data_IF_947711338479
#
_entry.id   IF_947711338479
#
_cell.length_a   1.000
_cell.length_b   1.000
_cell.length_c   1.000
_cell.angle_alpha   90.00
_cell.angle_beta   90.00
_cell.angle_gamma   90.00
#
_symmetry.space_group_name_H-M   'P 1'
#
loop_
_entity.id
_entity.type
_entity.pdbx_description
1 polymer ?
#
# COMPACT_ATOMS: atom_id res chain seq x y z
N UNK A 1 1.92 -11.07 9.14
CA UNK A 1 0.96 -11.91 7.76
C UNK A 1 1.79 -10.68 6.75
N UNK A 2 2.97 -11.76 5.18
CA UNK A 2 2.82 -10.32 4.23
C UNK A 2 1.62 -10.29 3.26
N UNK A 3 1.16 -8.94 2.80
CA UNK A 3 0.05 -8.61 2.08
C UNK A 3 0.62 -8.72 0.67
N UNK A 4 -0.57 -9.45 0.23
CA UNK A 4 -0.08 -9.65 -1.26
C UNK A 4 -1.17 -9.21 -2.30
N UNK A 5 -1.23 -8.76 -3.66
CA UNK A 5 -2.12 -8.11 -4.28
C UNK A 5 -1.90 -8.87 -5.80
N UNK A 6 -2.96 -9.26 -6.71
CA UNK A 6 -2.88 -10.27 -7.99
C UNK A 6 -3.21 -8.72 -8.89
N UNK A 7 -2.02 -8.32 -9.80
CA UNK A 7 -1.83 -7.53 -10.45
C UNK A 7 -2.43 -7.98 -11.91
N UNK A 8 -3.49 -9.01 -12.49
CA UNK A 8 -3.31 -9.98 -13.25
C UNK A 8 -2.66 -11.26 -14.00
N UNK A 9 -1.61 -10.87 -14.21
CA UNK A 9 -0.29 -11.45 -14.73
C UNK A 9 0.81 -12.09 -13.92
N UNK A 10 0.76 -10.88 -12.77
CA UNK A 10 1.75 -11.32 -11.54
C UNK A 10 1.23 -11.20 -10.16
N UNK A 11 1.68 -12.07 -9.37
CA UNK A 11 1.81 -11.14 -7.76
C UNK A 11 2.66 -10.16 -7.72
N UNK A 12 2.07 -9.44 -6.58
CA UNK A 12 3.13 -8.11 -5.52
C UNK A 12 2.96 -8.45 -4.06
N UNK A 13 4.00 -8.36 -3.31
CA UNK A 13 3.88 -8.56 -2.05
C UNK A 13 4.65 -7.68 -1.50
N UNK A 14 4.47 -7.39 -0.46
CA UNK A 14 5.38 -7.13 0.60
C UNK A 14 6.41 -8.30 1.34
N UNK A 15 7.60 -8.19 1.27
CA UNK A 15 8.92 -9.15 1.38
C UNK A 15 8.25 -9.36 2.70
N UNK A 16 8.06 -11.08 3.18
CA UNK A 16 7.74 -11.24 4.38
C UNK A 16 8.34 -11.10 5.39
N UNK A 17 9.81 -10.53 5.49
CA UNK A 17 11.43 -10.83 6.25
C UNK A 17 12.03 -9.49 6.15
N UNK A 18 11.00 -8.43 5.22
CA UNK A 18 12.09 -7.20 5.06
C UNK A 18 10.78 -6.08 4.25
N UNK A 19 10.18 -5.20 5.43
CA UNK A 19 9.07 -4.53 5.07
C UNK A 19 9.76 -2.93 4.45
N UNK A 20 11.36 -2.96 3.84
CA UNK A 20 11.35 -2.21 2.66
C UNK A 20 11.48 -2.74 1.16
N UNK A 21 11.51 -3.76 1.17
CA UNK A 21 11.24 -4.64 0.05
C UNK A 21 10.21 -4.94 -0.24
N UNK A 22 9.70 -4.83 -1.84
CA UNK A 22 8.76 -5.52 -2.55
C UNK A 22 9.07 -6.65 -3.50
N UNK A 23 8.03 -7.74 -3.70
CA UNK A 23 8.70 -8.78 -4.07
C UNK A 23 7.39 -8.83 -5.22
N UNK A 24 7.88 -9.54 -6.98
CA UNK A 24 6.70 -10.19 -7.32
C UNK A 24 6.71 -11.27 -8.09
N UNK A 25 5.78 -11.95 -8.29
CA UNK A 25 5.56 -13.65 -8.75
C UNK A 25 4.71 -13.21 -10.29
N UNK A 26 5.35 -14.58 -10.85
CA UNK A 26 5.31 -14.59 -12.30
C UNK A 26 4.42 -16.12 -12.39
N UNK A 27 4.63 -16.82 -11.22
CA UNK A 27 4.39 -18.24 -11.33
C UNK A 27 3.62 -18.57 -9.97
N UNK A 28 2.57 -18.03 -9.69
CA UNK A 28 1.48 -18.55 -8.73
C UNK A 28 2.03 -18.52 -7.68
N UNK A 29 3.38 -17.30 -6.99
CA UNK A 29 3.75 -17.22 -5.92
C UNK A 29 4.41 -18.12 -5.52
N UNK A 30 5.40 -19.02 -6.26
CA UNK A 30 6.47 -20.46 -6.41
C UNK A 30 7.70 -19.79 -6.21
N UNK A 31 7.96 -18.70 -6.79
CA UNK A 31 9.21 -18.27 -6.42
C UNK A 31 9.14 -16.30 -6.48
N UNK A 32 9.89 -15.90 -6.32
CA UNK A 32 9.82 -14.27 -5.59
C UNK A 32 11.15 -13.59 -5.85
N UNK A 33 10.88 -12.50 -7.08
CA UNK A 33 11.77 -11.58 -7.66
C UNK A 33 11.53 -10.26 -7.35
N UNK A 34 12.26 -9.70 -6.69
CA UNK A 34 12.72 -8.17 -6.02
C UNK A 34 12.15 -7.32 -7.44
N UNK A 35 10.99 -6.69 -6.72
CA UNK A 35 10.90 -4.99 -7.76
C UNK A 35 10.78 -4.15 -7.00
N UNK A 36 11.34 -3.85 -5.84
CA UNK A 36 11.96 -2.87 -5.52
C UNK A 36 12.86 -2.79 -3.45
N UNK A 37 13.28 -2.45 -3.34
CA UNK A 37 14.39 -2.46 -2.42
C UNK A 37 15.05 -1.45 -1.91
N UNK A 38 14.24 -0.35 -0.71
CA UNK A 38 14.81 0.67 -0.35
C UNK A 38 13.91 1.59 0.51
N UNK A 39 14.20 2.46 1.27
CA UNK A 39 13.61 2.83 2.58
C UNK A 39 13.16 4.98 2.06
N UNK A 40 13.03 4.77 0.93
CA UNK A 40 12.83 5.97 0.40
C UNK A 40 11.82 6.39 1.18
N UNK A 41 10.41 5.56 0.61
CA UNK A 41 9.20 5.16 1.08
C UNK A 41 8.57 5.04 2.48
N UNK A 42 9.76 4.31 3.22
CA UNK A 42 9.61 3.35 4.20
C UNK A 42 8.79 2.13 4.10
N UNK A 43 8.73 2.32 5.41
CA UNK A 43 8.21 0.50 5.98
C UNK A 43 7.06 0.50 4.73
N UNK A 44 6.96 -0.21 4.16
CA UNK A 44 5.37 -0.68 3.39
C UNK A 44 4.50 -1.99 4.66
N UNK A 45 3.75 -1.09 5.14
CA UNK A 45 2.51 -1.87 6.19
C UNK A 45 1.82 -2.86 5.33
N UNK A 46 1.08 -2.04 4.28
CA UNK A 46 0.10 -2.70 3.79
C UNK A 46 0.03 -2.34 2.18
N UNK A 47 -1.06 -3.26 0.96
CA UNK A 47 -0.92 -2.33 -0.18
C UNK A 47 -2.73 -3.07 -0.57
N UNK A 48 -3.25 -2.50 -1.55
CA UNK A 48 -4.25 -2.79 -2.42
C UNK A 48 -4.24 -1.99 -3.53
N UNK A 49 -4.73 -2.94 -4.52
CA UNK A 49 -5.67 -2.48 -5.72
C UNK A 49 -6.77 -1.34 -5.66
N UNK A 50 -6.25 0.23 -6.26
CA UNK A 50 -7.44 0.87 -6.08
C UNK A 50 -7.73 1.16 -7.55
N UNK A 51 -8.76 1.06 -8.52
CA UNK A 51 -8.74 1.58 -10.10
C UNK A 51 -7.58 0.83 -10.63
N UNK A 52 -6.57 1.96 -11.55
CA UNK A 52 -5.70 1.09 -12.25
C UNK A 52 -4.16 1.21 -11.36
N UNK A 53 -4.49 2.31 -10.03
CA UNK A 53 -3.60 2.29 -9.35
C UNK A 53 -2.96 1.25 -7.93
N UNK A 54 -1.70 1.07 -7.59
CA UNK A 54 -1.86 0.32 -6.26
C UNK A 54 -1.37 1.33 -5.19
N UNK A 55 -2.33 1.20 -4.27
CA UNK A 55 -2.26 2.28 -3.10
C UNK A 55 -1.37 1.25 -1.78
N UNK A 56 -0.65 2.04 -1.57
CA UNK A 56 0.63 1.74 0.18
C UNK A 56 -0.22 2.41 0.79
N UNK A 57 0.42 1.88 2.06
CA UNK A 57 0.34 2.41 3.20
C UNK A 57 1.46 2.34 4.00
N UNK A 58 2.52 3.25 4.58
CA UNK A 58 3.64 2.87 4.65
C UNK A 58 4.25 3.80 5.99
N UNK A 59 5.30 3.25 6.83
CA UNK A 59 5.55 4.55 7.80
C UNK A 59 5.97 6.27 7.51
N UNK A 60 6.23 6.26 6.30
CA UNK A 60 6.06 7.42 5.65
C UNK A 60 5.02 8.16 5.10
N UNK A 61 3.83 7.34 4.90
CA UNK A 61 2.57 7.91 4.49
C UNK A 61 1.81 6.96 4.07
N UNK A 62 0.61 8.12 2.43
CA UNK A 62 0.06 7.14 1.89
C UNK A 62 0.85 7.46 0.00
N UNK A 63 1.43 6.48 -0.24
CA UNK A 63 1.93 6.08 -1.51
C UNK A 63 0.45 5.71 -2.64
N UNK A 64 0.96 6.13 -3.96
CA UNK A 64 0.07 5.63 -5.19
C UNK A 64 0.98 4.92 -6.01
N UNK A 65 0.89 3.88 -7.03
CA UNK A 65 2.06 3.18 -7.83
C UNK A 65 1.04 3.32 -9.32
N UNK A 66 1.17 4.11 -10.68
CA UNK A 66 0.88 3.22 -11.53
C UNK A 66 1.89 2.26 -12.72
N UNK A 67 2.78 2.00 -12.07
CA UNK A 67 4.12 1.58 -12.69
C UNK A 67 4.21 0.19 -11.78
N UNK A 68 2.86 -0.41 -11.31
CA UNK A 68 3.53 -1.73 -10.59
C UNK A 68 4.08 -1.85 -9.41
N UNK A 69 4.46 -0.82 -8.75
CA UNK A 69 5.58 -0.49 -7.25
C UNK A 69 6.68 -0.53 -7.94
N UNK A 70 6.94 0.24 -8.90
CA UNK A 70 8.52 0.10 -9.62
C UNK A 70 8.49 2.13 -9.04
N UNK A 71 7.57 2.81 -9.61
CA UNK A 71 7.79 4.00 -8.62
C UNK A 71 6.13 4.44 -7.28
N UNK A 72 6.47 5.36 -7.12
CA UNK A 72 5.93 5.62 -5.94
C UNK A 72 5.60 7.37 -6.01
N UNK A 73 4.09 7.98 -5.64
CA UNK A 73 3.60 8.98 -6.02
C UNK A 73 3.34 9.38 -4.34
N UNK A 74 3.29 10.04 -3.74
CA UNK A 74 3.30 10.81 -2.74
C UNK A 74 1.54 11.08 -2.60
N UNK A 75 0.97 10.28 -1.96
CA UNK A 75 -0.78 11.03 -1.77
C UNK A 75 -0.90 11.63 -0.44
N UNK A 76 -0.51 11.46 0.94
CA UNK A 76 -0.36 12.03 1.70
C UNK A 76 0.62 11.55 2.55
N UNK A 77 1.45 12.45 3.67
CA UNK A 77 2.11 12.47 4.92
C UNK A 77 1.69 13.43 5.99
N UNK A 78 0.15 13.49 6.24
CA UNK A 78 -0.31 14.20 7.10
C UNK A 78 -0.37 13.37 8.59
N UNK A 79 0.15 14.06 9.62
CA UNK A 79 0.90 13.05 10.78
C UNK A 79 -1.04 13.04 11.69
N UNK A 80 -1.49 14.09 11.78
CA UNK A 80 -2.65 14.05 12.04
C UNK A 80 -3.23 13.08 11.59
N UNK A 81 -3.43 12.12 11.32
CA UNK A 81 -4.05 10.71 10.95
C UNK A 81 -3.20 9.21 11.33
N UNK A 82 -2.37 9.95 11.78
CA UNK A 82 -1.48 8.64 12.61
C UNK A 82 -0.59 8.00 11.91
N UNK A 83 -0.15 6.80 12.44
CA UNK A 83 0.62 5.90 11.54
C UNK A 83 -0.05 4.95 10.68
N UNK A 84 -0.48 4.65 9.69
CA UNK A 84 -1.14 3.97 9.05
C UNK A 84 -0.36 2.36 8.82
N UNK A 85 -1.76 1.22 9.17
CA UNK A 85 -1.32 0.07 9.81
C UNK A 85 -1.67 -0.61 8.57
N UNK A 86 -3.24 -0.66 8.15
CA UNK A 86 -3.90 -1.66 7.25
C UNK A 86 -4.79 -0.50 6.30
N UNK A 87 -4.91 -1.05 5.02
CA UNK A 87 -6.11 -0.79 3.89
C UNK A 87 -7.26 -1.57 3.10
N UNK A 88 -7.77 -1.18 3.08
CA UNK A 88 -8.81 -1.98 2.34
C UNK A 88 -9.59 -1.00 1.38
N UNK A 89 -9.96 -1.81 0.34
CA UNK A 89 -10.80 -1.30 -0.75
C UNK A 89 -12.14 -1.72 -0.01
N UNK A 90 -12.84 -0.37 0.06
CA UNK A 90 -14.92 -0.61 0.25
C UNK A 90 -15.49 0.43 -1.00
N UNK A 91 -15.90 -0.84 -1.89
CA UNK A 91 -16.53 -0.05 -3.43
C UNK A 91 -15.52 1.32 -3.82
N UNK A 92 -16.10 2.47 -3.66
CA UNK A 92 -15.41 3.48 -4.20
C UNK A 92 -14.56 4.11 -3.03
N UNK A 93 -14.30 3.67 -2.05
CA UNK A 93 -13.78 4.50 -1.02
C UNK A 93 -12.27 3.14 -0.13
N UNK A 94 -11.37 4.12 0.05
CA UNK A 94 -10.31 3.65 0.63
C UNK A 94 -10.62 3.90 2.16
N UNK A 95 -10.68 2.47 2.92
CA UNK A 95 -10.36 2.37 4.74
C UNK A 95 -9.41 2.23 5.36
N UNK A 96 -9.00 2.66 6.19
CA UNK A 96 -7.02 2.61 6.17
C UNK A 96 -8.06 2.74 8.13
N UNK A 97 -6.91 1.80 8.67
CA UNK A 97 -6.62 1.71 10.48
C UNK A 97 -5.59 2.40 10.28
N UNK A 98 -5.57 3.01 11.37
CA UNK A 98 -4.02 3.90 11.97
C UNK A 98 -4.20 3.64 13.45
N UNK A 99 -3.01 4.40 14.14
CA UNK A 99 -3.35 4.17 15.20
C UNK A 99 -3.94 5.20 15.96
N UNK A 100 -4.55 6.32 15.06
CA UNK A 100 -5.65 7.26 15.59
C UNK A 100 -7.39 6.97 15.29
N UNK A 101 -7.57 5.39 15.30
CA UNK A 101 -8.73 5.32 14.98
C UNK A 101 -8.88 4.90 13.08
N UNK A 102 -9.83 4.77 12.60
CA UNK A 102 -10.52 4.41 11.50
C UNK A 102 -10.83 5.35 10.74
N UNK A 103 -10.29 5.36 9.43
CA UNK A 103 -10.02 6.65 8.39
C UNK A 103 -10.91 6.04 7.14
N UNK A 104 -11.43 6.96 6.37
CA UNK A 104 -11.98 6.76 5.06
C UNK A 104 -11.41 8.00 3.97
N UNK A 105 -11.26 7.26 2.89
CA UNK A 105 -11.00 8.61 2.12
C UNK A 105 -11.87 8.27 0.52
N UNK A 106 -12.28 9.19 -0.06
CA UNK A 106 -13.47 9.20 -1.30
C UNK A 106 -12.53 9.68 -2.56
N UNK A 107 -11.08 9.93 -2.24
CA UNK A 107 -10.16 10.47 -3.75
C UNK A 107 -8.60 9.79 -3.21
N UNK A 108 -9.03 8.52 -3.57
CA UNK A 108 -7.88 7.67 -3.45
C UNK A 108 -6.51 8.15 -2.50
N UNK A 109 -7.06 8.16 -1.28
CA UNK A 109 -6.28 8.56 -0.40
C UNK A 109 -5.09 9.74 -0.19
N UNK A 110 -5.71 10.65 -1.06
CA UNK A 110 -5.08 12.37 -0.85
C UNK A 110 -5.62 12.75 0.59
N UNK A 111 -6.86 12.89 0.49
CA UNK A 111 -7.56 13.29 2.42
C UNK A 111 -8.16 12.07 2.78
N UNK A 112 -7.93 12.01 4.11
CA UNK A 112 -9.10 11.05 4.63
C UNK A 112 -9.91 11.88 5.84
N UNK A 113 -10.87 11.59 6.28
CA UNK A 113 -11.90 11.37 7.45
C UNK A 113 -12.16 10.59 8.18
N UNK A 114 -12.40 11.05 9.54
CA UNK A 114 -12.15 9.99 10.41
C UNK A 114 -13.32 9.33 10.87
N UNK A 115 -13.63 8.41 10.65
CA UNK A 115 -14.68 7.23 10.89
C UNK A 115 -15.33 7.17 11.94
N UNK A 116 -16.20 7.98 12.65
CA UNK A 116 -16.49 7.84 14.23
C UNK A 116 -17.24 6.70 14.28
#
# INVERSE_FOLDING_TARGET
MAKEINLGNELLRICPTDDNKLEFSTNNGRTWIQRYKGTNFGDFNDLVIFGKEIIVVTSKGVYASTSKGVNWTLRTSNASYGTFETIQVNGTELVATTSKGTYISKNEGRTWTKRN
#
